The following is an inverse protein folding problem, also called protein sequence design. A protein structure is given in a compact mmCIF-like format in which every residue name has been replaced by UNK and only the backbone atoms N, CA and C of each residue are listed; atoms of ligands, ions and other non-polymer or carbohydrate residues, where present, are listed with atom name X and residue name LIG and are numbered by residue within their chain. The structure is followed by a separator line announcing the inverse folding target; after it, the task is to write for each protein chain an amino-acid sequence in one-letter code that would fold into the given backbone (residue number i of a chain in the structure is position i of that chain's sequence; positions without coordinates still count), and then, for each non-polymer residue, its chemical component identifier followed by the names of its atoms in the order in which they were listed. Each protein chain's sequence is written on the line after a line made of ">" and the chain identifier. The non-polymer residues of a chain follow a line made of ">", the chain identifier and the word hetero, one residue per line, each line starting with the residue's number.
data_IF_859687985096
#
_entry.id   IF_859687985096
#
_cell.length_a   1.000
_cell.length_b   1.000
_cell.length_c   1.000
_cell.angle_alpha   90.00
_cell.angle_beta   90.00
_cell.angle_gamma   90.00
#
_symmetry.space_group_name_H-M   'P 1'
#
loop_
_entity.id
_entity.type
_entity.pdbx_description
1 polymer ?
#
# COMPACT_ATOMS: atom_id res chain seq x y z
N UNK A 1 2.10 4.86 15.47
CA UNK A 1 1.40 4.03 14.47
C UNK A 1 0.61 3.30 15.72
N UNK A 2 1.58 2.01 16.24
CA UNK A 2 1.32 1.00 16.83
C UNK A 2 1.31 1.02 18.38
N UNK A 3 1.08 2.14 18.75
CA UNK A 3 0.70 2.50 20.23
C UNK A 3 1.80 1.67 21.46
N UNK A 4 2.53 1.04 21.28
CA UNK A 4 3.71 0.43 21.34
C UNK A 4 4.97 0.15 21.79
N UNK A 5 5.79 0.26 22.88
CA UNK A 5 6.74 1.21 22.83
C UNK A 5 7.74 -0.10 22.93
N UNK A 6 8.59 -0.02 21.90
CA UNK A 6 9.41 -0.76 21.23
C UNK A 6 9.38 -1.93 20.52
N UNK A 7 7.92 -1.67 19.71
CA UNK A 7 7.43 -2.30 18.72
C UNK A 7 7.92 -2.74 17.57
N UNK A 8 8.39 -1.48 17.02
CA UNK A 8 9.69 -0.98 16.01
C UNK A 8 11.34 -1.71 16.12
N UNK A 9 11.82 -2.03 17.30
CA UNK A 9 12.89 -2.98 17.41
C UNK A 9 12.46 -4.25 17.61
N UNK A 10 11.05 -4.61 18.15
CA UNK A 10 11.06 -5.49 18.13
C UNK A 10 10.76 -6.42 16.79
N UNK A 11 9.99 -5.61 15.65
CA UNK A 11 9.85 -5.85 14.08
C UNK A 11 11.30 -6.00 13.31
N UNK A 12 12.42 -5.24 13.69
CA UNK A 12 13.66 -5.65 13.48
C UNK A 12 13.96 -6.64 13.47
N UNK A 13 14.41 -6.67 15.07
CA UNK A 13 14.44 -8.16 15.34
C UNK A 13 13.63 -9.11 14.57
N UNK A 14 12.89 -9.30 14.83
CA UNK A 14 11.66 -10.15 14.27
C UNK A 14 11.90 -10.54 12.50
N UNK A 15 12.57 -9.63 11.51
CA UNK A 15 13.10 -9.67 10.23
C UNK A 15 14.47 -10.25 10.55
N UNK A 16 14.98 -9.62 11.03
CA UNK A 16 16.66 -10.48 11.24
C UNK A 16 16.49 -11.83 11.69
N UNK A 17 15.94 -12.01 12.24
CA UNK A 17 15.60 -14.04 12.91
C UNK A 17 15.02 -14.60 12.16
N UNK A 18 14.52 -14.37 10.99
CA UNK A 18 13.44 -15.04 9.86
C UNK A 18 14.67 -14.69 8.83
N UNK A 19 15.33 -14.31 8.51
CA UNK A 19 16.46 -13.95 7.89
C UNK A 19 17.78 -14.40 8.14
N UNK A 20 17.64 -15.13 9.14
CA UNK A 20 18.90 -15.94 9.91
C UNK A 20 18.91 -17.26 9.65
N UNK A 21 17.71 -17.81 9.39
CA UNK A 21 17.50 -18.95 9.02
C UNK A 21 16.95 -19.63 7.81
N UNK A 22 17.22 -18.15 6.69
CA UNK A 22 16.85 -18.04 5.53
C UNK A 22 15.35 -17.71 4.77
N UNK A 23 14.81 -17.40 5.49
CA UNK A 23 13.38 -17.34 5.58
C UNK A 23 13.02 -16.51 3.96
N UNK A 24 12.26 -16.28 3.62
CA UNK A 24 11.92 -14.93 2.79
C UNK A 24 11.04 -14.20 3.15
N UNK A 25 10.59 -12.74 3.62
CA UNK A 25 10.45 -11.63 4.40
C UNK A 25 9.69 -10.65 2.86
N UNK A 26 8.36 -10.51 3.28
CA UNK A 26 8.07 -9.41 2.85
C UNK A 26 7.41 -8.48 3.68
N UNK A 27 7.96 -6.91 3.88
CA UNK A 27 7.39 -6.07 4.45
C UNK A 27 5.93 -5.40 3.99
N UNK A 28 5.33 -5.06 4.64
CA UNK A 28 4.17 -4.78 4.12
C UNK A 28 3.76 -3.41 5.20
N UNK A 29 3.28 -2.25 3.99
CA UNK A 29 3.41 -0.76 5.11
C UNK A 29 1.66 -0.60 4.60
N UNK A 30 1.38 -0.35 5.42
CA UNK A 30 -0.49 0.68 5.17
C UNK A 30 0.06 1.67 5.15
N UNK A 31 -0.94 2.14 4.06
CA UNK A 31 -1.00 3.82 3.63
C UNK A 31 -2.27 4.41 4.78
N UNK A 32 -1.92 5.57 5.27
CA UNK A 32 -3.20 6.49 5.85
C UNK A 32 -2.52 7.38 6.15
N UNK A 33 -3.41 8.43 6.68
CA UNK A 33 -3.14 9.87 7.04
C UNK A 33 -2.30 10.08 7.93
N UNK A 34 -1.92 9.15 8.75
CA UNK A 34 -0.63 8.86 9.81
C UNK A 34 0.33 8.38 9.35
N UNK A 35 0.43 8.00 8.21
CA UNK A 35 1.41 7.03 7.49
C UNK A 35 2.32 7.84 6.55
N UNK A 36 1.64 8.46 5.36
CA UNK A 36 1.83 8.82 4.39
C UNK A 36 3.17 10.35 3.81
N UNK A 37 3.40 10.95 5.02
CA UNK A 37 4.50 11.98 4.89
C UNK A 37 5.66 10.72 5.26
N UNK A 38 5.41 9.79 5.84
CA UNK A 38 6.77 8.88 6.14
C UNK A 38 7.08 7.82 5.14
N UNK A 39 6.25 8.23 4.57
CA UNK A 39 6.68 6.97 3.72
C UNK A 39 8.44 6.93 2.71
N UNK A 40 8.43 8.23 2.40
CA UNK A 40 10.01 8.67 1.45
C UNK A 40 11.05 8.06 3.06
N UNK A 41 11.14 8.49 4.12
CA UNK A 41 11.88 8.04 5.26
C UNK A 41 11.98 6.66 5.69
N UNK A 42 11.21 6.14 5.88
CA UNK A 42 10.58 4.36 5.59
C UNK A 42 11.16 4.01 4.27
N UNK A 43 11.51 4.06 2.81
CA UNK A 43 11.72 3.53 2.06
C UNK A 43 13.23 4.03 2.23
N UNK A 44 13.88 4.95 2.36
CA UNK A 44 15.51 5.36 2.98
C UNK A 44 15.74 4.50 3.83
N UNK A 45 15.13 4.36 4.86
CA UNK A 45 15.24 3.35 5.78
C UNK A 45 15.64 1.85 5.62
N UNK A 46 14.36 1.52 4.91
CA UNK A 46 14.45 0.01 4.28
C UNK A 46 15.98 -0.09 3.26
N UNK A 47 16.07 0.75 2.53
CA UNK A 47 17.12 0.63 1.93
C UNK A 47 18.26 0.83 2.27
N UNK A 48 18.43 1.51 3.51
CA UNK A 48 20.01 1.25 4.39
C UNK A 48 20.06 0.31 5.34
N UNK A 49 19.11 -0.33 5.60
CA UNK A 49 19.21 -1.57 6.33
C UNK A 49 18.69 -2.45 6.30
N UNK A 50 17.65 -2.84 5.60
CA UNK A 50 16.91 -3.93 4.79
C UNK A 50 17.01 -4.86 3.47
N UNK A 51 17.97 -3.89 2.63
CA UNK A 51 18.10 -4.49 1.38
C UNK A 51 18.20 -5.96 1.45
N UNK A 52 18.08 -6.79 2.14
CA UNK A 52 18.05 -8.48 2.68
C UNK A 52 16.91 -8.82 2.27
N UNK A 53 15.96 -8.35 2.79
CA UNK A 53 14.54 -8.53 2.35
C UNK A 53 13.89 -8.48 1.32
N UNK A 54 12.84 -9.78 0.75
CA UNK A 54 12.80 -10.37 -0.95
C UNK A 54 11.47 -9.51 -1.06
N UNK A 55 11.01 -8.67 -0.63
CA UNK A 55 9.46 -7.64 -0.82
C UNK A 55 9.42 -6.71 0.28
N UNK A 56 9.33 -5.81 -0.80
CA UNK A 56 8.58 -4.56 0.17
C UNK A 56 7.04 -4.18 -0.34
N UNK A 57 5.74 -4.14 0.13
CA UNK A 57 4.61 -4.02 -0.07
C UNK A 57 3.40 -2.65 0.34
N UNK A 58 3.79 -1.38 -0.26
CA UNK A 58 2.52 -0.44 -0.12
C UNK A 58 1.18 -0.94 0.03
N UNK A 59 0.31 -0.47 0.81
CA UNK A 59 -1.24 -1.34 0.94
C UNK A 59 -2.08 -0.12 1.02
N UNK A 60 -2.97 -0.31 0.36
CA UNK A 60 -4.27 0.47 0.57
C UNK A 60 -4.65 -0.16 2.02
N UNK A 61 -5.54 1.07 2.63
CA UNK A 61 -6.29 0.69 3.98
C UNK A 61 -7.51 -0.16 3.56
N UNK A 62 -7.80 -1.35 3.97
CA UNK A 62 -8.94 -1.81 4.51
C UNK A 62 -10.01 -1.36 5.42
N UNK A 63 -10.78 -1.17 5.18
CA UNK A 63 -11.76 -0.42 6.05
C UNK A 63 -12.59 -0.94 7.05
N UNK A 64 -11.86 -2.09 7.67
CA UNK A 64 -12.11 -3.21 8.59
C UNK A 64 -11.59 -2.82 10.35
N UNK A 65 -12.35 -3.42 11.65
CA UNK A 65 -12.13 -3.10 12.70
C UNK A 65 -11.83 -1.55 13.36
N UNK A 66 -10.66 -1.47 14.21
CA UNK A 66 -10.09 -0.60 14.57
C UNK A 66 -10.08 0.91 13.58
N UNK A 67 -10.23 0.67 12.22
CA UNK A 67 -10.22 1.76 11.52
C UNK A 67 -11.27 2.38 10.97
N UNK A 68 -12.42 1.64 11.74
CA UNK A 68 -13.93 2.45 11.72
C UNK A 68 -14.47 2.97 12.76
N UNK A 69 -13.78 2.78 13.73
CA UNK A 69 -14.04 3.92 14.81
C UNK A 69 -12.59 5.29 14.84
N UNK A 70 -12.07 5.09 13.74
CA UNK A 70 -10.81 5.97 13.83
C UNK A 70 -10.52 6.39 12.06
N UNK A 71 -11.71 6.87 11.55
CA UNK A 71 -11.64 7.23 10.19
C UNK A 71 -11.19 8.68 9.90
N UNK A 72 -11.77 9.42 10.72
CA UNK A 72 -11.11 10.99 10.74
C UNK A 72 -9.79 10.70 11.16
N UNK A 73 -9.03 9.84 11.35
CA UNK A 73 -7.45 10.23 11.88
C UNK A 73 -6.44 8.92 11.23
N UNK A 74 -7.70 8.40 9.93
CA UNK A 74 -6.80 7.53 9.74
C UNK A 74 -6.95 7.24 8.16
N UNK A 75 -8.48 7.64 7.48
CA UNK A 75 -8.60 7.69 6.00
C UNK A 75 -8.11 8.82 5.55
N UNK A 76 -7.53 9.08 4.39
CA UNK A 76 -7.20 9.42 3.36
C UNK A 76 -7.40 9.83 2.19
N UNK A 77 -8.09 10.43 1.21
CA UNK A 77 -8.37 9.79 -0.30
C UNK A 77 -6.75 9.64 -0.85
N UNK A 78 -6.77 8.07 -1.90
CA UNK A 78 -5.53 7.75 -2.39
C UNK A 78 -4.77 9.07 -3.58
N UNK A 79 -5.75 9.43 -3.74
CA UNK A 79 -5.27 10.53 -4.60
C UNK A 79 -4.43 11.53 -4.10
N UNK A 80 -5.21 11.86 -2.31
CA UNK A 80 -4.04 13.27 -2.29
C UNK A 80 -2.67 13.16 -1.72
N UNK A 81 -2.59 11.53 -1.45
CA UNK A 81 -0.86 11.34 -1.36
C UNK A 81 -0.47 10.29 -2.61
N UNK A 82 -0.60 10.19 -3.69
CA UNK A 82 -0.54 9.56 -5.02
C UNK A 82 1.29 9.94 -5.09
N UNK A 83 1.63 11.01 -4.71
CA UNK A 83 3.02 11.88 -5.01
C UNK A 83 3.93 10.49 -4.17
N UNK A 84 3.74 11.01 -3.07
CA UNK A 84 4.61 10.33 -1.58
C UNK A 84 4.87 9.13 -1.98
N UNK A 85 3.37 7.68 -2.74
CA UNK A 85 3.45 6.59 -2.56
C UNK A 85 4.55 6.63 -4.11
N UNK A 86 4.60 7.15 -5.02
CA UNK A 86 5.17 7.33 -6.28
C UNK A 86 6.26 7.64 -5.85
N UNK A 87 6.92 8.22 -4.66
CA UNK A 87 8.12 8.66 -4.49
C UNK A 87 8.59 7.50 -3.84
N UNK A 88 8.12 6.76 -2.87
CA UNK A 88 8.74 5.89 -2.10
C UNK A 88 8.56 4.44 -2.90
N UNK A 89 7.99 4.69 -4.07
CA UNK A 89 7.83 3.47 -4.52
C UNK A 89 9.44 3.80 -5.56
N UNK A 90 9.19 4.56 -6.52
CA UNK A 90 10.27 4.14 -7.23
C UNK A 90 11.81 4.61 -7.05
N UNK A 91 12.03 5.13 -5.31
CA UNK A 91 13.08 5.12 -4.68
C UNK A 91 13.33 3.50 -4.44
N UNK A 92 12.05 2.89 -4.12
CA UNK A 92 12.68 1.08 -3.63
C UNK A 92 12.79 0.67 -4.75
N UNK A 93 12.37 0.92 -6.09
CA UNK A 93 12.24 0.22 -7.74
C UNK A 93 14.28 1.01 -8.00
N UNK A 94 14.30 1.66 -7.98
CA UNK A 94 15.78 2.08 -8.34
C UNK A 94 16.86 1.85 -7.70
N UNK A 95 16.82 1.32 -6.15
CA UNK A 95 17.75 0.38 -5.46
C UNK A 95 17.61 -0.94 -5.57
N UNK A 96 16.49 -1.19 -6.62
CA UNK A 96 16.59 -2.98 -6.88
C UNK A 96 15.96 -3.33 -6.09
N UNK A 97 15.66 -3.00 -5.21
CA UNK A 97 14.44 -4.19 -4.37
C UNK A 97 13.09 -4.07 -4.76
N UNK A 98 12.65 -5.22 -4.73
CA UNK A 98 11.32 -5.97 -5.07
C UNK A 98 10.04 -5.18 -4.57
N UNK A 99 9.25 -3.94 -5.19
CA UNK A 99 8.73 -3.50 -4.78
C UNK A 99 7.18 -3.62 -5.12
N UNK A 100 5.87 -3.45 -4.45
CA UNK A 100 4.47 -3.71 -5.55
C UNK A 100 3.71 -2.78 -4.64
N UNK A 101 2.67 -2.53 -5.17
CA UNK A 101 1.83 -1.52 -4.39
C UNK A 101 0.17 -2.64 -4.55
N UNK A 102 -0.50 -2.56 -3.48
CA UNK A 102 -1.58 -3.39 -3.23
C UNK A 102 -2.72 -2.45 -2.62
N UNK A 103 -3.76 -3.32 -2.98
CA UNK A 103 -4.72 -2.95 -2.51
C UNK A 103 -5.19 -1.29 -3.11
N UNK A 104 -4.93 -0.95 -4.18
CA UNK A 104 -4.77 0.68 -4.79
C UNK A 104 -5.99 0.80 -5.79
N UNK A 105 -6.81 1.48 -6.22
CA UNK A 105 -7.00 1.12 -7.47
C UNK A 105 -6.40 2.51 -8.68
N UNK A 106 -6.35 1.75 -9.89
CA UNK A 106 -5.15 2.43 -10.62
C UNK A 106 -5.59 3.80 -11.31
N UNK A 107 -6.92 3.84 -11.31
CA UNK A 107 -7.30 5.74 -11.69
C UNK A 107 -6.89 6.59 -10.73
N UNK A 108 -6.57 5.87 -8.89
CA UNK A 108 -5.86 6.88 -8.25
C UNK A 108 -4.17 7.14 -8.24
N UNK A 109 -3.78 6.03 -8.54
CA UNK A 109 -2.11 6.18 -8.32
C UNK A 109 -1.87 6.81 -9.52
N UNK A 110 -0.45 7.19 -9.56
CA UNK A 110 0.43 8.03 -10.73
C UNK A 110 0.35 6.66 -11.64
N UNK A 111 0.24 7.73 -12.75
CA UNK A 111 0.68 6.62 -13.80
C UNK A 111 1.99 5.79 -14.30
N UNK A 112 3.03 6.58 -13.73
CA UNK A 112 4.57 5.81 -13.29
C UNK A 112 4.51 4.60 -12.68
N UNK A 113 3.97 4.61 -11.81
CA UNK A 113 4.04 3.55 -10.96
C UNK A 113 2.71 1.94 -11.57
N UNK A 114 1.47 2.13 -12.20
CA UNK A 114 1.25 1.48 -12.40
C UNK A 114 1.97 -0.03 -12.52
N UNK A 115 2.95 -0.10 -13.06
CA UNK A 115 3.90 -1.41 -13.67
C UNK A 115 4.10 -2.08 -12.26
N UNK A 116 3.46 -1.52 -10.74
CA UNK A 116 4.02 -1.92 -9.44
C UNK A 116 2.91 -2.34 -8.99
N UNK A 117 1.75 -2.12 -9.28
CA UNK A 117 0.35 -2.26 -9.01
C UNK A 117 0.16 -3.67 -9.15
N UNK A 118 -0.72 -4.25 -8.12
CA UNK A 118 -1.11 -5.91 -8.15
C UNK A 118 -2.57 -5.79 -7.33
N UNK A 119 -3.20 -6.99 -8.27
CA UNK A 119 -4.34 -7.24 -7.84
C UNK A 119 -4.20 -8.23 -6.30
N UNK A 120 -3.82 -7.70 -5.50
CA UNK A 120 -4.02 -8.67 -4.47
C UNK A 120 -5.29 -8.98 -3.50
N UNK A 121 -6.34 -8.04 -3.69
CA UNK A 121 -7.79 -8.56 -3.25
C UNK A 121 -8.68 -9.08 -3.76
N UNK A 122 -8.82 -10.25 -2.49
CA UNK A 122 -9.29 -11.92 -2.75
C UNK A 122 -10.67 -11.43 -3.23
N UNK A 123 -10.61 -12.40 -4.60
CA UNK A 123 -12.44 -12.04 -5.56
C UNK A 123 -13.48 -11.84 -4.57
N UNK A 124 -13.60 -12.47 -3.59
CA UNK A 124 -14.88 -12.62 -2.65
C UNK A 124 -15.02 -11.26 -2.21
N UNK A 125 -13.82 -10.43 -1.95
CA UNK A 125 -13.71 -8.94 -0.82
C UNK A 125 -13.65 -8.15 -2.39
N UNK A 126 -13.74 -8.24 -3.54
CA UNK A 126 -13.20 -7.03 -4.90
C UNK A 126 -14.27 -6.98 -5.27
N UNK A 127 -14.78 -5.45 -5.02
CA UNK A 127 -15.88 -4.59 -5.65
C UNK A 127 -15.50 -4.12 -6.85
N UNK A 128 -16.66 -3.31 -7.78
CA UNK A 128 -16.08 -2.20 -8.75
C UNK A 128 -16.99 -1.36 -8.28
N UNK A 129 -16.86 0.20 -8.69
CA UNK A 129 -17.71 0.93 -8.72
C UNK A 129 -18.35 1.01 -9.78
N UNK A 130 -19.82 1.87 -10.13
CA UNK A 130 -20.52 1.96 -11.40
C UNK A 130 -19.55 2.35 -12.26
N UNK A 131 -18.39 3.46 -11.65
CA UNK A 131 -18.00 3.94 -12.37
C UNK A 131 -16.78 3.47 -13.51
N UNK A 132 -16.75 2.45 -13.03
CA UNK A 132 -15.69 1.32 -13.70
C UNK A 132 -16.29 0.21 -14.64
N UNK A 133 -17.48 0.50 -14.63
CA UNK A 133 -18.37 -0.27 -16.12
C UNK A 133 -18.20 -0.44 -17.25
N UNK A 134 -17.20 0.51 -18.04
CA UNK A 134 -16.32 0.48 -19.60
C UNK A 134 -15.13 0.78 -18.90
N UNK A 135 -14.34 0.37 -18.03
CA UNK A 135 -12.74 0.77 -17.73
C UNK A 135 -11.81 -0.27 -18.27
N UNK A 136 -11.63 0.20 -19.28
CA UNK A 136 -10.13 -0.75 -20.37
C UNK A 136 -9.40 -1.52 -19.76
N UNK A 137 -8.97 -0.58 -18.09
CA UNK A 137 -8.20 -1.33 -17.26
C UNK A 137 -8.30 -2.18 -16.36
N UNK A 138 -9.77 -2.10 -16.05
CA UNK A 138 -10.57 -3.00 -14.90
C UNK A 138 -9.75 -4.62 -14.86
N UNK A 139 -9.42 -5.14 -15.40
CA UNK A 139 -8.61 -6.59 -15.58
C UNK A 139 -7.08 -6.68 -15.18
N UNK A 140 -6.90 -5.56 -15.08
CA UNK A 140 -5.50 -4.73 -14.44
C UNK A 140 -5.04 -3.88 -12.81
N UNK A 141 -6.31 -3.81 -12.70
CA UNK A 141 -6.91 -2.80 -11.78
C UNK A 141 -7.01 -3.40 -10.18
N UNK A 142 -6.09 -2.91 -8.88
CA UNK A 142 -6.56 -4.03 -7.36
C UNK A 142 -8.14 -4.38 -7.19
N UNK A 143 -8.92 -3.18 -7.81
CA UNK A 143 -10.25 -2.97 -7.35
C UNK A 143 -10.23 -2.38 -5.99
N UNK A 144 -11.75 -3.23 -5.15
CA UNK A 144 -12.07 -2.29 -4.07
C UNK A 144 -12.21 -3.35 -2.91
N UNK A 145 -11.96 -3.42 -1.73
CA UNK A 145 -12.72 -3.54 -0.91
C UNK A 145 -14.27 -3.40 -0.76
N UNK A 146 -14.84 -4.84 -0.65
CA UNK A 146 -16.44 -4.09 -0.11
C UNK A 146 -16.75 -3.14 0.85
N UNK A 147 -16.10 -2.98 1.88
CA UNK A 147 -15.69 -1.80 3.17
C UNK A 147 -15.61 -0.68 2.49
N UNK A 148 -15.22 -0.40 1.11
CA UNK A 148 -14.97 1.17 0.44
C UNK A 148 -16.27 1.83 0.35
N UNK A 149 -17.24 1.03 0.69
CA UNK A 149 -18.37 1.94 0.87
C UNK A 149 -18.53 2.96 1.93
N UNK A 150 -17.92 2.74 2.95
CA UNK A 150 -17.72 3.61 4.15
C UNK A 150 -16.69 4.53 3.74
N UNK A 151 -15.80 5.00 2.76
CA UNK A 151 -15.49 5.78 2.17
C UNK A 151 -15.15 5.74 1.04
N UNK A 152 -14.78 6.60 0.22
CA UNK A 152 -14.84 6.40 -1.59
C UNK A 152 -13.84 7.71 -1.68
N UNK A 153 -12.88 7.45 -2.94
CA UNK A 153 -12.58 8.73 -3.52
C UNK A 153 -13.19 9.22 -4.09
N UNK A 154 -13.31 10.85 -4.74
CA UNK A 154 -14.18 11.20 -5.19
C UNK A 154 -12.92 11.60 -7.05
N UNK A 155 -12.05 10.81 -6.99
CA UNK A 155 -11.50 10.93 -8.40
C UNK A 155 -11.53 9.58 -8.96
N UNK A 156 -12.54 8.73 -8.43
CA UNK A 156 -12.46 7.43 -9.78
C UNK A 156 -12.84 7.85 -10.66
N UNK A 157 -11.64 7.18 -11.59
CA UNK A 157 -12.37 7.76 -13.09
C UNK A 157 -12.35 5.79 -13.81
N UNK A 158 -12.79 5.96 -14.92
CA UNK A 158 -12.57 4.59 -15.91
C UNK A 158 -11.37 4.81 -16.51
N UNK A 159 -10.87 4.13 -16.82
CA UNK A 159 -9.79 4.35 -18.35
C UNK A 159 -10.61 3.95 -19.54
N UNK A 160 -10.37 4.99 -20.46
CA UNK A 160 -11.14 4.24 -22.13
C UNK A 160 -10.55 3.70 -22.98
#
# INVERSE_FOLDING_TARGET
>A
VVQSKGAFDETIRGIMNLKSVGAEVEIRVVVHKQTYEGLADLSDFIFRNLTFVDHVTFMGLEITGFTRANMDKLWMDPYDYRSELRAAVQYLAAARINVSVYNHQLCLLDGSIHQYAKRSISDWKNEYAEECGGCSLRNKCGGFFSSSSLAKSSHIAAFQ
#
